data_IF_249164786565
#
_entry.id   IF_249164786565
#
_cell.length_a   1.000
_cell.length_b   1.000
_cell.length_c   1.000
_cell.angle_alpha   90.00
_cell.angle_beta   90.00
_cell.angle_gamma   90.00
#
_symmetry.space_group_name_H-M   'P 1'
#
loop_
_entity.id
_entity.type
_entity.pdbx_description
1 polymer ?
#
# COMPACT_ATOMS: atom_id res chain seq x y z
N UNK A 1 15.90 13.77 11.97
CA UNK A 1 15.19 12.77 11.57
C UNK A 1 13.68 12.97 11.11
N UNK A 2 13.10 13.44 10.91
CA UNK A 2 11.59 13.47 10.90
C UNK A 2 10.72 11.99 11.15
N UNK A 3 10.10 11.51 12.11
CA UNK A 3 9.35 9.89 12.08
C UNK A 3 8.32 10.56 11.07
N UNK A 4 7.95 11.63 10.74
CA UNK A 4 6.52 11.82 10.03
C UNK A 4 6.59 11.42 8.59
N UNK A 5 5.33 10.52 8.06
CA UNK A 5 5.42 9.93 6.76
C UNK A 5 4.15 10.86 6.06
N UNK A 6 4.83 11.47 4.86
CA UNK A 6 3.80 11.79 3.47
C UNK A 6 3.34 10.92 3.09
N UNK A 7 1.57 10.57 3.06
CA UNK A 7 0.86 10.05 2.88
C UNK A 7 0.10 9.91 1.93
N UNK A 8 0.31 9.37 0.39
CA UNK A 8 -0.02 9.43 -0.50
C UNK A 8 -1.54 9.01 -0.40
N UNK A 9 -2.26 9.40 -1.53
CA UNK A 9 -3.45 8.99 -1.22
C UNK A 9 -4.43 8.92 -2.67
N UNK A 10 -3.87 9.73 -3.76
CA UNK A 10 -4.79 9.79 -4.30
C UNK A 10 -4.33 9.01 -6.12
N UNK A 11 -3.86 7.31 -5.51
CA UNK A 11 -4.29 6.64 -6.20
C UNK A 11 -5.49 6.12 -6.68
N UNK A 12 -5.75 5.24 -7.72
CA UNK A 12 -7.29 4.90 -8.47
C UNK A 12 -8.11 4.00 -7.41
N UNK A 13 -6.94 2.90 -6.94
CA UNK A 13 -7.22 1.71 -7.04
C UNK A 13 -5.81 0.59 -6.24
N UNK A 14 -6.43 -0.50 -6.28
CA UNK A 14 -5.19 -1.94 -6.11
C UNK A 14 -5.80 -2.90 -7.15
N UNK A 15 -4.52 -3.03 -7.71
CA UNK A 15 -4.84 -4.21 -8.86
C UNK A 15 -4.07 -5.63 -7.94
N UNK A 16 -4.77 -6.58 -8.18
CA UNK A 16 -4.13 -7.42 -7.49
C UNK A 16 -3.86 -8.73 -8.69
N UNK A 17 -2.08 -9.26 -8.66
CA UNK A 17 -1.71 -9.78 -10.27
C UNK A 17 -0.63 -11.19 -8.92
N UNK A 18 -0.70 -11.99 -9.74
CA UNK A 18 -0.08 -12.96 -9.56
C UNK A 18 1.61 -13.29 -10.08
N UNK A 19 2.63 -13.27 -9.69
CA UNK A 19 4.09 -13.49 -10.44
C UNK A 19 4.94 -14.62 -9.70
N UNK A 20 4.83 -14.97 -10.20
CA UNK A 20 5.79 -16.96 -9.50
C UNK A 20 5.63 -16.79 -8.62
N UNK A 21 4.19 -17.39 -8.24
CA UNK A 21 4.05 -17.35 -6.57
C UNK A 21 3.64 -16.46 -5.61
N UNK A 22 4.20 -15.58 -5.55
CA UNK A 22 3.70 -14.43 -5.06
C UNK A 22 2.74 -13.63 -5.73
N UNK A 23 1.91 -12.99 -4.50
CA UNK A 23 1.02 -11.99 -4.64
C UNK A 23 1.51 -10.59 -5.09
N UNK A 24 0.86 -9.77 -6.17
CA UNK A 24 1.85 -8.53 -6.69
C UNK A 24 0.66 -7.52 -5.80
N UNK A 25 0.53 -6.61 -5.39
CA UNK A 25 -0.20 -5.76 -4.70
C UNK A 25 0.11 -4.35 -5.19
N UNK A 26 -0.59 -3.96 -6.65
CA UNK A 26 -0.27 -2.68 -7.65
C UNK A 26 -1.23 -1.68 -7.37
N UNK A 27 -0.35 -1.21 -6.40
CA UNK A 27 -0.97 0.36 -6.33
C UNK A 27 -1.55 1.52 -7.97
N UNK A 28 -2.41 1.67 -8.07
CA UNK A 28 -2.57 1.87 -9.58
C UNK A 28 -3.11 3.79 -9.78
N UNK A 29 -1.92 4.63 -10.41
CA UNK A 29 -2.22 5.90 -9.77
C UNK A 29 -3.18 6.50 -11.41
N UNK A 30 -3.97 7.47 -11.25
CA UNK A 30 -4.40 8.20 -12.30
C UNK A 30 -3.20 9.12 -12.78
N UNK A 31 -2.61 9.73 -12.22
CA UNK A 31 -1.59 11.22 -12.28
C UNK A 31 -0.30 9.94 -12.71
N UNK A 32 0.26 10.34 -13.51
CA UNK A 32 1.83 9.50 -14.13
C UNK A 32 2.77 10.18 -13.19
N UNK A 33 2.74 11.70 -13.46
CA UNK A 33 3.69 12.14 -12.85
C UNK A 33 3.64 12.05 -10.53
N UNK A 34 2.71 11.89 -10.51
CA UNK A 34 2.52 11.37 -9.03
C UNK A 34 3.19 9.65 -9.38
N UNK A 35 2.47 8.98 -10.11
CA UNK A 35 3.08 7.64 -10.00
C UNK A 35 4.84 7.48 -10.10
N UNK A 36 5.39 8.17 -11.06
CA UNK A 36 6.60 8.30 -11.20
C UNK A 36 7.41 8.64 -9.64
N UNK A 37 7.08 9.80 -9.26
CA UNK A 37 7.70 10.14 -8.07
C UNK A 37 7.73 9.09 -7.13
N UNK A 38 6.42 8.62 -6.70
CA UNK A 38 6.48 7.60 -5.93
C UNK A 38 6.93 6.28 -6.01
N UNK A 39 7.36 6.23 -7.25
CA UNK A 39 7.98 5.03 -7.63
C UNK A 39 9.36 5.53 -7.48
N UNK A 40 9.98 6.56 -7.49
CA UNK A 40 11.45 6.88 -7.38
C UNK A 40 11.49 6.94 -5.83
N UNK A 41 10.75 6.97 -5.15
CA UNK A 41 10.91 7.23 -3.62
C UNK A 41 10.93 5.53 -3.35
N UNK A 42 10.24 5.06 -3.43
CA UNK A 42 9.52 3.26 -3.41
C UNK A 42 10.86 2.44 -3.85
N UNK A 43 11.89 3.19 -4.97
CA UNK A 43 12.86 2.49 -5.33
C UNK A 43 13.71 1.78 -4.31
N UNK A 44 14.20 3.24 -3.38
CA UNK A 44 15.12 2.87 -2.45
C UNK A 44 15.09 2.44 -0.83
N UNK A 45 13.57 2.01 -1.43
CA UNK A 45 13.04 1.27 -0.02
C UNK A 45 13.74 0.10 0.55
N UNK A 46 14.50 -0.19 1.94
CA UNK A 46 14.88 -1.68 2.35
C UNK A 46 13.76 -2.62 2.68
N UNK A 47 14.41 -3.66 1.77
CA UNK A 47 13.61 -5.24 1.74
C UNK A 47 12.89 -5.53 3.43
N UNK A 48 13.79 -5.21 3.96
CA UNK A 48 13.95 -5.23 5.31
C UNK A 48 13.05 -4.44 6.23
N UNK A 49 12.69 -3.83 5.81
CA UNK A 49 11.41 -2.75 7.05
C UNK A 49 10.70 -2.18 6.09
N UNK A 50 10.00 -2.29 4.82
CA UNK A 50 8.65 -2.35 4.61
C UNK A 50 7.88 -2.60 5.06
N UNK A 51 6.59 -2.23 5.62
CA UNK A 51 5.21 -2.95 5.97
C UNK A 51 3.99 -2.66 5.06
N UNK A 52 2.94 -3.25 5.47
CA UNK A 52 1.74 -3.52 4.59
C UNK A 52 0.72 -3.94 5.82
N UNK A 53 -0.34 -3.07 5.88
CA UNK A 53 -1.06 -3.45 6.86
C UNK A 53 -2.29 -3.41 5.91
N UNK A 54 -3.19 -4.24 6.10
CA UNK A 54 -4.57 -3.91 5.77
C UNK A 54 -5.69 -3.89 7.01
N UNK A 55 -6.29 -3.13 7.00
CA UNK A 55 -7.05 -2.76 8.03
C UNK A 55 -8.77 -3.16 7.42
N UNK A 56 -9.48 -4.31 8.07
CA UNK A 56 -10.90 -4.23 7.75
C UNK A 56 -11.51 -3.73 8.62
N UNK A 57 -12.96 -2.97 8.13
CA UNK A 57 -13.64 -2.21 9.05
C UNK A 57 -14.47 -3.04 8.98
N UNK A 58 -15.72 -2.55 10.07
CA UNK A 58 -16.93 -2.98 10.51
C UNK A 58 -18.16 -3.06 9.60
N UNK A 59 -18.22 -1.80 8.39
CA UNK A 59 -18.76 -1.29 7.59
C UNK A 59 -18.65 -2.01 6.44
N UNK A 60 -17.37 -3.41 6.18
CA UNK A 60 -17.43 -3.87 5.34
C UNK A 60 -16.45 -3.21 3.90
N UNK A 61 -15.94 -2.12 4.57
CA UNK A 61 -14.37 -1.56 3.71
C UNK A 61 -13.06 -2.04 4.23
N UNK A 62 -12.11 -2.17 3.33
CA UNK A 62 -11.05 -2.19 4.24
C UNK A 62 -10.11 -0.64 3.83
N UNK A 63 -9.31 -0.56 4.30
CA UNK A 63 -8.04 0.07 4.16
C UNK A 63 -6.59 -0.56 3.95
N UNK A 64 -5.65 -0.07 3.20
CA UNK A 64 -4.54 -0.15 2.84
C UNK A 64 -3.35 0.68 3.57
N UNK A 65 -2.21 0.32 4.06
CA UNK A 65 -1.14 0.93 4.34
C UNK A 65 0.31 0.54 4.17
N UNK A 66 0.60 0.96 3.29
CA UNK A 66 2.23 0.44 2.87
C UNK A 66 3.45 1.36 3.17
N UNK A 67 4.15 1.30 4.01
CA UNK A 67 4.76 2.34 4.66
C UNK A 67 6.38 1.36 4.44
N UNK A 68 7.80 2.31 4.26
CA UNK A 68 8.84 2.23 5.00
C UNK A 68 9.40 2.28 6.17
N UNK A 69 9.52 1.92 7.44
CA UNK A 69 10.04 2.24 8.49
C UNK A 69 10.96 3.49 9.01
N UNK A 70 10.35 4.63 9.25
CA UNK A 70 10.81 6.02 8.94
C UNK A 70 12.12 6.25 10.02
N UNK A 71 12.92 5.07 10.86
CA UNK A 71 13.66 5.12 11.77
C UNK A 71 15.02 4.69 10.82
N UNK A 72 14.83 3.66 9.75
CA UNK A 72 15.49 3.16 8.91
C UNK A 72 15.24 4.03 7.82
N UNK A 73 14.79 4.85 7.42
CA UNK A 73 14.56 5.44 5.67
C UNK A 73 15.81 6.05 5.36
N UNK A 74 16.75 6.02 4.64
CA UNK A 74 17.90 6.92 4.55
C UNK A 74 17.36 8.24 3.14
N UNK A 75 16.10 8.10 2.80
CA UNK A 75 15.43 9.21 1.90
C UNK A 75 15.21 10.31 2.79
N UNK A 76 15.61 11.35 2.01
CA UNK A 76 15.30 12.86 2.72
C UNK A 76 13.80 12.90 3.44
N UNK A 77 12.50 12.18 2.81
CA UNK A 77 11.64 12.17 2.90
C UNK A 77 11.02 10.88 3.48
N UNK A 78 10.41 10.53 4.65
CA UNK A 78 9.46 9.40 4.63
C UNK A 78 8.39 9.23 3.53
N UNK A 79 7.81 8.58 2.74
CA UNK A 79 6.46 8.11 2.03
C UNK A 79 5.75 7.20 3.01
N UNK A 80 4.70 7.26 2.54
CA UNK A 80 3.68 5.92 2.50
C UNK A 80 2.34 6.19 1.46
N UNK A 81 2.06 5.12 1.32
CA UNK A 81 0.35 4.66 0.82
C UNK A 81 -0.52 4.41 1.25
N UNK A 82 -1.26 5.13 1.40
CA UNK A 82 -2.74 4.98 2.50
C UNK A 82 -4.28 5.21 1.41
N UNK A 83 -4.85 4.44 1.41
CA UNK A 83 -6.15 4.47 0.92
C UNK A 83 -7.33 3.50 1.80
N UNK A 84 -8.07 4.13 2.04
CA UNK A 84 -9.46 3.64 2.65
C UNK A 84 -10.73 3.54 1.54
N UNK A 85 -11.91 2.90 2.14
CA UNK A 85 -12.89 3.09 1.39
C UNK A 85 -13.06 1.76 0.17
N UNK A 86 -11.79 0.36 0.24
CA UNK A 86 -12.29 -0.50 -0.34
C UNK A 86 -13.01 -1.30 -0.29
N UNK A 87 -13.93 -2.06 -0.94
CA UNK A 87 -14.74 -3.25 -0.25
C UNK A 87 -14.37 -4.47 -0.27
N UNK A 88 -14.58 -4.96 0.66
CA UNK A 88 -14.16 -6.38 1.30
C UNK A 88 -14.88 -7.64 0.54
N UNK A 89 -15.63 -7.49 -0.43
CA UNK A 89 -15.47 -8.20 -1.04
C UNK A 89 -14.92 -8.13 -2.70
N UNK A 90 -15.37 -9.17 -3.77
CA UNK A 90 -14.78 -9.22 -4.76
C UNK A 90 -13.16 -10.06 -4.91
N UNK A 91 -12.04 -8.93 -5.27
CA UNK A 91 -10.80 -9.45 -5.40
C UNK A 91 -10.08 -9.30 -4.21
N UNK A 92 -10.30 -8.40 -3.41
CA UNK A 92 -9.64 -8.51 -1.72
C UNK A 92 -9.72 -10.16 -1.23
N UNK A 93 -11.71 -10.76 -1.27
CA UNK A 93 -12.01 -11.85 -0.42
C UNK A 93 -11.06 -12.79 -1.19
N UNK A 94 -10.51 -12.95 -2.23
CA UNK A 94 -9.69 -14.21 -2.92
C UNK A 94 -8.31 -14.27 -2.75
N UNK A 95 -7.94 -12.80 -2.44
CA UNK A 95 -6.22 -12.35 -2.35
C UNK A 95 -6.03 -12.54 -0.70
N UNK A 96 -6.82 -12.11 0.24
CA UNK A 96 -6.75 -12.28 1.50
C UNK A 96 -6.14 -13.41 2.41
N UNK A 97 -6.64 -15.06 1.74
CA UNK A 97 -5.61 -15.88 1.78
C UNK A 97 -4.47 -16.24 1.69
N UNK A 98 -3.91 -15.70 0.14
CA UNK A 98 -2.91 -15.49 -0.29
C UNK A 98 -1.61 -14.60 0.65
N UNK A 99 -2.39 -13.57 1.21
CA UNK A 99 -1.58 -12.44 2.08
C UNK A 99 -1.30 -13.08 3.24
N UNK A 100 -2.17 -13.84 3.73
CA UNK A 100 -1.65 -14.46 5.00
C UNK A 100 -1.32 -15.65 5.09
N UNK A 101 -0.80 -16.01 3.65
CA UNK A 101 0.21 -17.21 3.22
C UNK A 101 1.58 -17.17 2.63
N UNK A 102 1.39 -15.81 1.91
CA UNK A 102 2.78 -15.60 1.64
C UNK A 102 3.12 -14.09 1.54
N UNK A 103 4.38 -13.36 1.39
CA UNK A 103 4.67 -12.17 1.55
C UNK A 103 4.51 -11.45 0.28
N UNK A 104 3.61 -10.49 -0.14
CA UNK A 104 3.38 -9.71 -1.20
C UNK A 104 4.41 -8.91 -1.80
N UNK A 105 4.41 -8.61 -3.08
CA UNK A 105 5.25 -7.69 -3.86
C UNK A 105 4.42 -6.16 -3.47
N UNK A 106 4.94 -5.41 -3.38
CA UNK A 106 4.33 -4.20 -3.36
C UNK A 106 4.58 -3.42 -4.90
N UNK A 107 3.80 -2.81 -6.03
CA UNK A 107 4.37 -2.24 -7.10
C UNK A 107 3.34 -0.93 -7.34
N UNK A 108 3.94 0.09 -7.82
CA UNK A 108 3.18 1.58 -8.67
C UNK A 108 2.98 0.75 -10.02
N UNK A 109 1.46 1.39 -10.49
CA UNK A 109 1.52 1.19 -11.53
C UNK A 109 0.52 2.75 -11.89
N UNK A 110 0.45 3.12 -13.00
CA UNK A 110 0.00 4.06 -14.08
C UNK A 110 -1.52 3.26 -14.73
N UNK A 111 -2.44 4.46 -14.82
CA UNK A 111 -3.69 3.41 -16.03
C UNK A 111 -4.37 5.09 -16.40
N UNK A 112 -4.14 5.67 -17.18
CA UNK A 112 -4.94 6.33 -17.78
C UNK A 112 -6.78 6.57 -17.65
N UNK A 113 -7.22 5.10 -17.80
CA UNK A 113 -8.35 4.76 -17.26
C UNK A 113 -8.10 3.24 -16.97
N UNK A 114 -8.81 3.24 -16.04
CA UNK A 114 -8.48 2.14 -14.98
C UNK A 114 -9.06 1.03 -15.30
N UNK A 115 -10.37 1.21 -16.44
CA UNK A 115 -11.13 0.19 -16.99
C UNK A 115 -10.13 -0.21 -18.35
N UNK A 116 -9.34 0.34 -19.15
CA UNK A 116 -8.93 0.53 -20.04
C UNK A 116 -7.31 -0.50 -20.03
N UNK A 117 -7.13 -1.47 -19.95
CA UNK A 117 -5.88 -2.46 -19.61
C UNK A 117 -5.16 -1.97 -20.45
N UNK A 118 -5.21 -1.10 -21.98
CA UNK A 118 -4.20 -0.86 -22.87
C UNK A 118 -3.45 0.07 -22.29
N UNK A 119 -3.75 0.61 -21.09
CA UNK A 119 -3.23 2.04 -20.72
C UNK A 119 -2.31 1.75 -19.49
N UNK A 120 -2.67 0.55 -19.02
CA UNK A 120 -2.13 0.26 -17.75
C UNK A 120 -0.40 -0.41 -17.79
N UNK A 121 0.38 0.71 -16.86
CA UNK A 121 1.69 0.67 -17.13
C UNK A 121 2.42 0.48 -15.51
N UNK A 122 3.66 -1.18 -15.74
CA UNK A 122 4.06 -0.77 -14.70
C UNK A 122 5.50 0.35 -14.08
N UNK A 123 5.22 1.31 -13.76
CA UNK A 123 6.11 2.09 -13.51
C UNK A 123 7.26 1.69 -12.31
N UNK A 124 7.28 0.95 -11.67
CA UNK A 124 7.94 0.71 -10.39
C UNK A 124 8.82 -0.80 -10.45
N UNK A 125 9.52 -1.13 -9.99
CA UNK A 125 10.33 -2.58 -9.29
C UNK A 125 9.05 -3.08 -8.78
N UNK A 126 9.66 -4.35 -8.16
CA UNK A 126 8.73 -5.02 -7.29
C UNK A 126 9.42 -4.97 -5.85
N UNK A 127 8.66 -3.86 -5.18
CA UNK A 127 9.11 -4.23 -3.75
C UNK A 127 8.85 -5.11 -3.25
N UNK A 128 9.31 -5.95 -2.25
CA UNK A 128 8.78 -7.32 -1.38
C UNK A 128 7.97 -6.55 0.20
N UNK A 129 7.76 -6.69 0.45
CA UNK A 129 7.09 -6.58 2.29
C UNK A 129 7.40 -7.45 3.03
N UNK A 130 8.43 -6.89 3.73
CA UNK A 130 8.60 -7.51 4.76
C UNK A 130 7.92 -8.08 6.02
N UNK A 131 7.14 -7.34 6.48
CA UNK A 131 5.87 -7.49 7.49
C UNK A 131 4.68 -7.17 6.90
N UNK A 132 3.89 -7.90 6.61
CA UNK A 132 2.45 -7.87 6.08
C UNK A 132 1.44 -8.65 6.85
N UNK A 133 0.37 -7.64 7.19
CA UNK A 133 -0.67 -8.15 7.92
C UNK A 133 -2.08 -7.73 7.81
N UNK A 134 -3.33 -8.84 8.36
CA UNK A 134 -4.93 -7.90 8.10
C UNK A 134 -4.52 -8.08 9.77
N UNK A 135 -5.48 -7.21 9.86
CA UNK A 135 -6.05 -6.62 11.39
C UNK A 135 -7.47 -6.11 11.37
N UNK A 136 -8.20 -6.05 12.69
CA UNK A 136 -9.62 -5.40 12.85
C UNK A 136 -9.39 -4.52 12.98
N UNK A 137 -10.69 -3.59 12.62
CA UNK A 137 -10.49 -2.07 12.97
C UNK A 137 -10.14 -1.80 14.52
N UNK A 138 -10.80 -3.38 15.60
CA UNK A 138 -10.14 -2.81 16.62
C UNK A 138 -8.73 -2.56 17.23
N UNK A 139 -7.74 -3.45 16.72
CA UNK A 139 -6.73 -4.02 16.35
C UNK A 139 -6.02 -2.39 16.55
N UNK A 140 -6.44 -1.79 15.22
CA UNK A 140 -5.80 -0.36 14.92
C UNK A 140 -6.06 0.44 16.32
N UNK A 141 -6.20 0.39 17.02
CA UNK A 141 -5.95 0.95 18.68
C UNK A 141 -5.00 0.63 19.09
N UNK A 142 -4.35 -0.16 19.34
CA UNK A 142 -3.07 -0.63 19.81
C UNK A 142 -1.41 -0.28 19.25
N UNK A 143 -1.00 0.06 20.09
CA UNK A 143 0.49 1.00 19.91
C UNK A 143 1.33 0.79 18.58
N UNK A 144 1.28 -0.46 18.55
CA UNK A 144 2.14 -0.87 17.58
C UNK A 144 1.48 -0.09 16.02
N UNK A 145 0.29 0.17 15.94
CA UNK A 145 -0.32 0.62 14.53
C UNK A 145 -0.01 2.29 15.04
N UNK A 146 0.69 2.57 15.29
CA UNK A 146 1.06 4.27 15.43
C UNK A 146 1.01 5.06 14.22
N UNK A 147 1.33 4.16 13.10
CA UNK A 147 1.61 4.81 11.75
C UNK A 147 0.52 4.82 10.44
N UNK A 148 0.05 3.83 11.41
CA UNK A 148 -1.64 3.45 10.04
C UNK A 148 -2.87 4.01 11.43
N UNK A 149 -3.26 4.62 12.25
CA UNK A 149 -3.92 5.48 12.79
C UNK A 149 -3.40 6.70 12.51
N UNK A 150 -2.22 7.74 12.28
CA UNK A 150 -1.72 8.34 12.08
C UNK A 150 -2.31 8.49 10.51
N UNK A 151 -2.00 7.66 9.52
CA UNK A 151 -2.51 7.41 8.11
C UNK A 151 -3.97 7.86 8.23
N UNK A 152 -4.88 7.20 9.12
CA UNK A 152 -6.16 7.50 8.95
C UNK A 152 -6.73 8.81 10.40
N UNK A 153 -5.88 9.48 10.89
CA UNK A 153 -6.49 10.83 10.71
C UNK A 153 -5.89 11.71 10.14
N UNK A 154 -5.06 11.84 9.40
CA UNK A 154 -4.74 12.63 8.49
C UNK A 154 -5.83 12.59 7.18
N UNK A 155 -6.49 11.55 6.79
CA UNK A 155 -7.33 11.48 6.06
C UNK A 155 -9.18 11.46 6.30
N UNK A 156 -9.51 11.51 7.42
CA UNK A 156 -10.50 12.45 8.63
C UNK A 156 -10.33 13.95 8.32
N UNK A 157 -9.63 14.67 8.17
CA UNK A 157 -8.82 16.41 7.68
C UNK A 157 -9.41 16.45 6.25
#
# INVERSE_FOLDING_TARGET
>A
MSLEIEWHRNFYGISWAYEKDRLVVSMVFEDKKEAIEVAKEIEDWSDKFTRLTIIERENGEYSICCYQDPQISKSKKNIGLYRTGMPQSGGYKQVKPMIEEKSPLLQIAYAADVRDMNTYEQISRLVPMRKYRIISEKDLKKQEFFYEKMAEKYNKK
#
